data_IF_836674746715
#
_entry.id   IF_836674746715
#
_cell.length_a   1.000
_cell.length_b   1.000
_cell.length_c   1.000
_cell.angle_alpha   90.00
_cell.angle_beta   90.00
_cell.angle_gamma   90.00
#
_symmetry.space_group_name_H-M   'P 1'
#
loop_
_entity.id
_entity.type
_entity.pdbx_description
1 polymer ?
#
# COMPACT_ATOMS: atom_id res chain seq x y z
N UNK A 1 7.06 3.46 -4.63
CA UNK A 1 7.95 4.18 -2.99
C UNK A 1 7.22 5.21 -2.35
N UNK A 2 6.58 5.65 -2.09
CA UNK A 2 5.43 6.20 -1.35
C UNK A 2 4.84 5.77 -0.07
N UNK A 3 4.56 5.05 -0.98
CA UNK A 3 3.58 3.53 0.45
C UNK A 3 4.95 3.09 1.07
N UNK A 4 5.93 2.91 0.60
CA UNK A 4 6.93 2.13 1.01
C UNK A 4 7.56 3.16 2.10
N UNK A 5 8.01 4.54 1.71
CA UNK A 5 8.37 5.46 2.52
C UNK A 5 7.73 5.89 3.64
N UNK A 6 6.09 5.48 3.20
CA UNK A 6 5.23 6.16 4.47
C UNK A 6 5.48 5.00 5.86
N UNK A 7 5.73 3.57 5.27
CA UNK A 7 5.60 2.99 6.18
C UNK A 7 6.87 2.44 7.18
N UNK A 8 8.00 2.96 6.28
CA UNK A 8 9.62 3.37 6.39
C UNK A 8 9.44 4.32 7.81
N UNK A 9 9.27 5.04 7.19
CA UNK A 9 9.18 6.22 8.73
C UNK A 9 8.38 6.37 9.16
N UNK A 10 7.18 5.51 9.34
CA UNK A 10 6.12 5.25 10.39
C UNK A 10 5.28 3.62 10.19
N UNK A 11 6.13 2.80 10.75
CA UNK A 11 5.66 1.48 11.11
C UNK A 11 4.19 1.18 11.68
N UNK A 12 3.14 0.40 10.51
CA UNK A 12 2.03 0.07 10.83
C UNK A 12 1.89 -1.31 11.37
N UNK A 13 0.13 -1.15 11.90
CA UNK A 13 0.38 -2.38 12.57
C UNK A 13 -0.05 -3.65 11.04
N UNK A 14 0.43 -4.89 10.87
CA UNK A 14 -0.28 -5.66 9.70
C UNK A 14 -1.79 -5.56 9.23
N UNK A 15 -2.33 -5.45 10.23
CA UNK A 15 -3.79 -5.45 10.54
C UNK A 15 -4.35 -4.25 9.72
N UNK A 16 -4.17 -2.65 10.24
CA UNK A 16 -3.91 -1.67 9.34
C UNK A 16 -3.46 -1.87 7.94
N UNK A 17 -2.44 -2.47 7.60
CA UNK A 17 -1.69 -2.58 5.84
C UNK A 17 -2.63 -3.23 4.96
N UNK A 18 -2.98 -4.58 5.85
CA UNK A 18 -3.96 -5.52 5.20
C UNK A 18 -5.61 -4.97 5.23
N UNK A 19 -5.97 -3.97 6.00
CA UNK A 19 -7.13 -3.39 5.77
C UNK A 19 -7.50 -2.67 4.67
N UNK A 20 -6.03 -1.46 4.58
CA UNK A 20 -6.27 -0.69 3.75
C UNK A 20 -6.33 -1.15 2.21
N UNK A 21 -5.06 -2.02 1.83
CA UNK A 21 -5.27 -2.63 0.84
C UNK A 21 -6.55 -3.29 0.36
N UNK A 22 -7.13 -3.59 1.04
CA UNK A 22 -8.43 -4.54 0.97
C UNK A 22 -9.58 -3.87 0.64
N UNK A 23 -9.30 -2.18 1.30
CA UNK A 23 -10.25 -1.13 0.82
C UNK A 23 -10.10 -0.79 -0.39
N UNK A 24 -8.60 -0.41 -1.16
CA UNK A 24 -7.79 -0.68 -2.27
C UNK A 24 -8.84 -1.28 -3.35
N UNK A 25 -8.52 -2.74 -2.75
CA UNK A 25 -8.68 -3.74 -4.10
C UNK A 25 -10.39 -4.07 -4.21
N UNK A 26 -11.41 -3.82 -3.12
CA UNK A 26 -13.05 -4.01 -3.20
C UNK A 26 -13.46 -2.62 -3.80
N UNK A 27 -12.91 -1.31 -3.64
CA UNK A 27 -13.64 -0.39 -3.57
C UNK A 27 -14.03 0.11 -2.89
N UNK A 28 -15.03 -0.60 -2.12
CA UNK A 28 -16.31 -0.46 -0.89
C UNK A 28 -15.48 -0.61 0.66
N UNK A 29 -15.40 0.27 1.44
CA UNK A 29 -14.77 0.50 2.49
C UNK A 29 -15.43 -1.03 3.35
N UNK A 30 -16.36 -0.81 3.77
CA UNK A 30 -17.46 -2.25 4.20
C UNK A 30 -16.83 -3.45 4.34
N UNK A 31 -16.85 -3.74 2.44
CA UNK A 31 -16.43 -4.88 2.35
C UNK A 31 -14.48 -5.17 2.42
N UNK A 32 -14.39 -4.21 2.25
CA UNK A 32 -12.59 -4.22 2.73
C UNK A 32 -12.20 -4.39 3.84
N UNK A 33 -13.42 -3.82 5.11
CA UNK A 33 -13.29 -4.07 6.44
C UNK A 33 -13.41 -5.59 6.77
N UNK A 34 -14.70 -6.37 6.10
CA UNK A 34 -15.19 -7.50 6.22
C UNK A 34 -14.61 -8.32 5.87
N UNK A 35 -13.97 -8.06 4.58
CA UNK A 35 -12.92 -8.75 4.21
C UNK A 35 -11.40 -9.07 4.57
N UNK A 36 -10.98 -8.05 5.38
CA UNK A 36 -9.84 -8.12 6.04
C UNK A 36 -10.05 -8.42 7.64
N UNK A 37 -11.24 -8.43 7.91
CA UNK A 37 -11.86 -9.42 9.49
C UNK A 37 -11.60 -10.82 8.90
N UNK A 38 -12.35 -11.13 8.26
CA UNK A 38 -12.57 -12.78 8.03
C UNK A 38 -11.21 -13.00 6.91
N UNK A 39 -9.74 -12.41 6.95
CA UNK A 39 -8.75 -13.27 6.23
C UNK A 39 -7.78 -12.00 7.06
N UNK A 40 -7.58 -12.54 8.39
CA UNK A 40 -6.46 -11.80 9.13
C UNK A 40 -4.92 -13.11 8.82
N UNK A 41 -4.37 -11.29 8.06
CA UNK A 41 -2.89 -12.48 7.98
C UNK A 41 -1.64 -12.22 9.17
N UNK A 42 -0.86 -12.59 9.03
CA UNK A 42 -0.19 -12.24 10.06
C UNK A 42 1.51 -12.06 8.83
N UNK A 43 1.83 -10.87 9.07
CA UNK A 43 3.12 -10.87 7.95
C UNK A 43 4.36 -9.62 8.73
N UNK A 44 5.12 -10.27 8.53
CA UNK A 44 6.57 -9.45 8.91
C UNK A 44 7.84 -9.12 8.33
N UNK A 45 6.99 -7.82 7.60
CA UNK A 45 8.50 -6.73 7.22
C UNK A 45 8.92 -5.75 7.80
N UNK A 46 10.11 -6.01 8.42
CA UNK A 46 11.03 -4.88 9.38
C UNK A 46 11.70 -4.18 8.72
N UNK A 47 11.26 -2.57 8.87
CA UNK A 47 10.77 -2.00 10.13
C UNK A 47 9.63 -1.93 9.67
N UNK A 48 8.97 -2.06 8.55
CA UNK A 48 7.70 -1.47 7.97
C UNK A 48 6.08 -1.80 8.68
N UNK A 49 6.20 -2.72 9.19
CA UNK A 49 5.09 -3.94 10.07
C UNK A 49 5.58 -4.14 11.48
N UNK A 50 4.91 -3.22 12.10
CA UNK A 50 4.84 -3.40 13.58
C UNK A 50 4.53 -4.65 13.90
N UNK A 51 4.92 -5.25 14.96
CA UNK A 51 4.05 -6.30 15.51
C UNK A 51 2.77 -6.69 16.08
N UNK A 52 1.85 -7.18 15.57
CA UNK A 52 0.06 -6.91 15.70
C UNK A 52 -0.09 -6.91 17.32
N UNK A 53 -0.90 -5.85 17.39
CA UNK A 53 -1.39 -4.97 18.53
C UNK A 53 -2.51 -6.23 18.69
N UNK A 54 -3.13 -5.80 20.20
CA UNK A 54 -4.71 -6.79 20.28
C UNK A 54 -5.66 -6.79 19.74
N UNK A 55 -7.14 -7.15 19.65
CA UNK A 55 -7.93 -6.75 18.91
C UNK A 55 -8.48 -5.29 18.85
N UNK A 56 -8.31 -4.86 17.88
CA UNK A 56 -8.31 -3.36 17.28
C UNK A 56 -9.46 -3.66 16.72
N UNK A 57 -10.85 -2.36 17.31
CA UNK A 57 -12.21 -2.19 17.23
C UNK A 57 -12.27 -1.56 15.60
N UNK A 58 -13.56 -1.87 14.62
CA UNK A 58 -13.65 -1.15 13.51
C UNK A 58 -13.89 0.38 13.03
N UNK A 59 -14.21 1.10 14.12
CA UNK A 59 -13.93 2.44 14.49
C UNK A 59 -11.94 2.89 14.82
N UNK A 60 -11.42 2.24 14.92
CA UNK A 60 -10.00 2.56 15.44
C UNK A 60 -9.40 2.36 14.39
N UNK A 61 -10.12 0.84 13.78
CA UNK A 61 -8.86 0.31 12.62
C UNK A 61 -9.22 1.16 11.54
N UNK A 62 -10.52 1.66 10.77
CA UNK A 62 -10.40 2.69 9.67
C UNK A 62 -10.02 4.48 10.19
N UNK A 63 -9.71 4.56 11.58
CA UNK A 63 -9.12 5.76 11.97
C UNK A 63 -7.63 6.21 11.20
N UNK A 64 -6.66 4.83 11.75
CA UNK A 64 -5.85 4.13 11.70
C UNK A 64 -5.11 4.21 9.87
N UNK A 65 -6.40 3.28 9.26
CA UNK A 65 -6.30 3.59 7.79
C UNK A 65 -6.46 4.75 7.00
N UNK A 66 -7.01 5.53 7.77
CA UNK A 66 -7.12 6.59 7.12
C UNK A 66 -5.78 7.56 7.62
N UNK A 67 -5.12 7.61 8.44
CA UNK A 67 -3.90 7.88 8.85
C UNK A 67 -3.01 7.78 8.00
N UNK A 68 -2.86 6.29 7.48
CA UNK A 68 -2.23 5.61 6.68
C UNK A 68 -2.33 6.30 5.70
N UNK A 69 -3.47 6.51 4.99
CA UNK A 69 -3.69 7.15 3.66
C UNK A 69 -3.21 8.75 3.86
N UNK A 70 -3.29 9.27 4.70
CA UNK A 70 -2.77 10.63 4.96
C UNK A 70 -0.96 10.62 4.71
N UNK A 71 -0.40 9.59 5.38
CA UNK A 71 0.76 9.32 5.41
C UNK A 71 1.27 9.06 3.71
N UNK A 72 1.12 8.26 3.50
CA UNK A 72 1.11 7.71 1.94
C UNK A 72 1.07 9.32 0.86
N UNK A 73 -0.24 10.00 1.38
CA UNK A 73 -0.37 10.96 0.43
C UNK A 73 1.05 12.23 0.79
N UNK A 74 1.40 12.36 1.81
CA UNK A 74 2.47 13.14 2.38
C UNK A 74 3.89 12.77 1.58
N UNK A 75 3.59 11.38 1.97
CA UNK A 75 5.08 10.82 1.41
C UNK A 75 5.35 11.27 -0.11
N UNK A 76 3.93 11.18 -1.01
CA UNK A 76 3.65 11.29 -2.54
C UNK A 76 4.26 12.67 -2.41
N UNK A 77 4.11 13.75 -1.92
CA UNK A 77 4.70 14.85 -2.34
C UNK A 77 6.05 14.90 -1.83
N UNK A 78 6.01 14.20 -0.62
CA UNK A 78 7.80 14.58 -0.27
C UNK A 78 8.71 13.95 -1.72
N UNK A 79 8.10 12.95 -2.12
CA UNK A 79 8.98 12.53 -3.36
C UNK A 79 9.15 13.59 -4.71
N UNK A 80 8.73 15.00 -4.58
CA UNK A 80 8.72 15.97 -5.51
C UNK A 80 9.15 17.22 -5.07
N UNK A 81 9.38 17.45 -4.29
CA UNK A 81 10.52 18.50 -3.22
C UNK A 81 12.25 17.91 -2.97
N UNK A 82 13.07 18.60 -3.96
CA UNK A 82 14.35 18.21 -3.04
C UNK A 82 14.71 18.30 -1.83
N UNK A 83 14.12 19.33 -0.78
CA UNK A 83 14.56 19.76 0.64
C UNK A 83 13.47 18.75 1.71
N UNK A 84 12.60 18.37 0.67
CA UNK A 84 11.73 17.10 1.72
C UNK A 84 11.81 15.68 1.41
N UNK A 85 12.95 15.24 0.12
CA UNK A 85 13.16 14.12 0.11
C UNK A 85 14.18 14.10 1.15
N UNK A 86 15.65 14.93 0.89
CA UNK A 86 16.86 15.01 1.82
C UNK A 86 16.52 14.74 3.24
N UNK A 87 14.86 15.77 3.65
CA UNK A 87 14.97 16.05 5.05
C UNK A 87 14.60 14.16 5.35
N UNK A 88 13.79 13.11 4.56
CA UNK A 88 13.38 11.74 4.57
C UNK A 88 14.42 11.40 4.81
N UNK A 89 15.57 11.27 3.89
CA UNK A 89 16.32 10.83 3.55
C UNK A 89 17.28 10.92 4.82
N UNK A 90 17.93 12.12 5.26
CA UNK A 90 18.38 12.44 6.64
C UNK A 90 18.48 11.16 7.81
N UNK A 91 17.65 10.84 8.00
CA UNK A 91 17.32 9.54 9.03
C UNK A 91 17.71 7.87 8.65
N UNK A 92 18.63 8.21 7.85
CA UNK A 92 19.62 6.57 7.35
C UNK A 92 21.03 7.03 7.48
N UNK A 93 21.27 6.42 7.77
CA UNK A 93 23.26 7.01 8.11
C UNK A 93 24.01 6.08 7.06
N UNK A 94 25.00 6.77 6.51
CA UNK A 94 25.99 6.92 5.34
C UNK A 94 25.70 7.69 3.65
N UNK A 95 24.59 8.51 4.24
CA UNK A 95 23.98 9.27 2.83
C UNK A 95 24.60 10.67 2.50
N UNK A 96 25.93 10.47 3.20
CA UNK A 96 26.99 11.70 2.97
C UNK A 96 27.01 12.03 1.49
N UNK A 97 26.39 11.34 0.57
CA UNK A 97 27.14 11.90 -1.03
C UNK A 97 25.62 11.01 -1.67
N UNK A 98 24.58 11.44 -1.77
CA UNK A 98 23.89 11.16 -2.57
C UNK A 98 23.29 12.39 -3.79
N UNK A 99 24.86 12.23 -5.01
CA UNK A 99 24.32 13.16 -6.16
C UNK A 99 23.94 12.55 -7.09
N UNK A 100 22.90 11.36 -6.84
CA UNK A 100 21.73 11.62 -7.38
C UNK A 100 20.25 11.47 -7.39
N UNK A 101 19.79 12.35 -6.61
CA UNK A 101 18.60 12.23 -6.30
C UNK A 101 17.51 12.68 -7.76
N UNK A 102 16.48 11.60 -7.40
CA UNK A 102 15.43 11.36 -8.38
C UNK A 102 14.21 11.83 -8.32
N UNK A 103 13.76 12.81 -8.81
CA UNK A 103 12.75 13.76 -8.30
C UNK A 103 11.61 13.10 -8.59
N UNK A 104 10.25 13.11 -8.40
CA UNK A 104 8.88 12.66 -9.15
C UNK A 104 8.46 13.80 -10.28
N UNK A 105 8.11 14.05 -10.75
CA UNK A 105 7.65 15.45 -11.37
C UNK A 105 6.07 15.34 -9.88
N UNK A 106 5.83 17.08 -9.91
CA UNK A 106 4.60 17.89 -9.08
C UNK A 106 3.43 16.92 -9.50
N UNK A 107 3.27 17.29 -10.54
CA UNK A 107 2.19 17.09 -11.47
C UNK A 107 1.56 15.09 -11.29
N UNK A 108 2.58 14.25 -11.37
CA UNK A 108 2.94 12.75 -11.01
C UNK A 108 2.37 12.70 -9.38
N UNK A 109 3.27 13.36 -8.75
CA UNK A 109 3.17 13.32 -6.98
C UNK A 109 1.28 14.00 -6.92
N UNK A 110 1.11 14.97 -7.32
CA UNK A 110 -0.26 15.48 -6.81
C UNK A 110 -1.41 14.21 -7.71
N UNK A 111 -1.13 13.53 -8.78
CA UNK A 111 -2.01 12.43 -9.53
C UNK A 111 -2.38 11.31 -8.51
N UNK A 112 -0.80 10.70 -7.73
CA UNK A 112 -1.07 9.71 -7.08
C UNK A 112 -1.80 9.58 -5.40
N UNK A 113 -1.03 10.87 -5.07
CA UNK A 113 -1.61 11.62 -4.04
C UNK A 113 -3.55 11.37 -3.91
N UNK A 114 -4.21 12.04 -5.01
CA UNK A 114 -5.17 11.49 -5.87
C UNK A 114 -6.01 9.88 -5.46
N UNK A 115 -5.00 9.10 -5.52
CA UNK A 115 -5.35 7.78 -5.25
C UNK A 115 -6.00 6.93 -4.26
N UNK A 116 -5.30 8.33 -2.85
CA UNK A 116 -5.94 7.91 -1.24
C UNK A 116 -6.77 9.24 -0.55
N UNK A 117 -7.58 9.95 -1.59
CA UNK A 117 -8.72 11.37 -1.48
C UNK A 117 -9.45 10.55 -0.57
N UNK A 118 -10.18 9.34 -1.35
CA UNK A 118 -11.53 9.14 -0.59
C UNK A 118 -11.14 7.94 0.86
N UNK A 119 -9.85 7.71 1.18
CA UNK A 119 -9.48 7.12 2.61
C UNK A 119 -9.41 7.71 3.39
N UNK A 120 -8.57 9.28 3.10
CA UNK A 120 -8.19 10.26 3.94
C UNK A 120 -9.92 10.92 4.83
N UNK A 121 -9.85 11.55 3.59
CA UNK A 121 -11.32 12.50 4.54
C UNK A 121 -12.72 12.25 4.37
N UNK A 122 -13.14 10.92 3.71
CA UNK A 122 -14.51 10.35 4.41
C UNK A 122 -13.89 8.95 4.01
N UNK A 123 -13.30 7.91 4.43
CA UNK A 123 -12.99 6.16 4.16
C UNK A 123 -14.84 5.56 3.85
N UNK A 124 -15.58 6.43 4.71
CA UNK A 124 -16.99 5.69 4.72
C UNK A 124 -17.74 5.94 3.48
N UNK A 125 -17.06 7.07 2.40
CA UNK A 125 -17.90 7.62 1.17
C UNK A 125 -17.13 6.70 -0.07
N UNK A 126 -16.14 5.78 0.01
CA UNK A 126 -15.81 4.93 -0.77
C UNK A 126 -16.61 3.78 -1.17
N UNK A 127 -17.71 4.33 -2.24
CA UNK A 127 -19.14 3.63 -1.86
C UNK A 127 -18.86 2.57 -3.64
N UNK A 128 -17.91 2.58 -4.55
CA UNK A 128 -18.54 1.87 -5.51
C UNK A 128 -17.70 0.65 -5.25
N UNK A 129 -18.15 -0.60 -5.39
CA UNK A 129 -17.66 -1.97 -5.36
C UNK A 129 -17.38 -2.17 -6.29
N UNK A 130 -16.44 -2.64 -6.56
CA UNK A 130 -15.80 -3.19 -7.66
C UNK A 130 -16.68 -4.71 -8.50
N UNK A 131 -16.63 -4.25 -9.38
CA UNK A 131 -17.38 -5.56 -9.63
C UNK A 131 -16.52 -6.66 -10.77
N UNK A 132 -15.95 -6.32 -11.11
CA UNK A 132 -14.60 -7.00 -11.65
C UNK A 132 -13.36 -7.08 -11.07
N UNK A 133 -13.10 -8.92 -11.02
CA UNK A 133 -11.27 -9.07 -10.49
C UNK A 133 -10.36 -8.81 -11.19
N UNK A 134 -10.65 -9.21 -12.71
CA UNK A 134 -9.48 -9.33 -13.62
C UNK A 134 -9.39 -7.80 -13.70
N UNK A 135 -7.72 -7.46 -14.00
CA UNK A 135 -7.24 -6.63 -14.18
C UNK A 135 -7.22 -5.90 -15.55
N UNK A 136 -8.22 -4.80 -16.12
CA UNK A 136 -7.88 -3.71 -16.86
C UNK A 136 -6.43 -3.42 -17.30
N UNK A 137 -5.55 -3.88 -17.95
CA UNK A 137 -4.60 -3.55 -18.56
C UNK A 137 -4.44 -2.36 -19.35
N UNK A 138 -5.82 -1.88 -19.90
CA UNK A 138 -6.27 -0.69 -20.90
C UNK A 138 -6.38 0.39 -20.22
N UNK A 139 -7.22 0.29 -18.83
CA UNK A 139 -7.47 1.65 -18.03
C UNK A 139 -6.18 1.71 -17.02
N UNK A 140 -5.33 0.88 -16.90
CA UNK A 140 -4.30 1.00 -15.78
C UNK A 140 -3.15 1.67 -16.51
N UNK A 141 -2.86 1.31 -18.23
CA UNK A 141 -2.12 2.02 -18.53
C UNK A 141 -2.12 3.51 -19.27
N UNK A 142 -3.91 3.85 -19.29
CA UNK A 142 -4.27 4.97 -18.89
C UNK A 142 -4.31 5.67 -17.86
N UNK A 143 -3.71 5.24 -16.77
CA UNK A 143 -3.60 6.09 -15.30
C UNK A 143 -4.96 5.82 -14.52
N UNK A 144 -5.78 5.11 -14.98
CA UNK A 144 -7.45 5.21 -14.61
C UNK A 144 -7.29 5.18 -12.97
N UNK A 145 -7.46 6.64 -12.28
CA UNK A 145 -7.43 5.78 -10.56
C UNK A 145 -8.47 4.67 -10.12
N UNK A 146 -9.11 3.86 -10.48
CA UNK A 146 -9.66 3.22 -9.79
C UNK A 146 -9.11 2.22 -10.34
N UNK A 147 -8.83 1.77 -11.59
CA UNK A 147 -7.72 0.85 -11.84
C UNK A 147 -6.76 0.02 -11.09
N UNK A 148 -5.81 1.70 -11.11
CA UNK A 148 -4.31 1.58 -10.67
C UNK A 148 -4.75 1.53 -8.63
N UNK A 149 -5.95 1.62 -7.95
CA UNK A 149 -6.22 1.54 -6.32
C UNK A 149 -5.85 0.02 -6.71
N UNK A 150 -7.18 -0.65 -7.31
CA UNK A 150 -7.42 -1.74 -7.48
C UNK A 150 -6.02 -2.54 -7.37
N UNK A 151 -5.20 -2.54 -8.37
CA UNK A 151 -3.67 -3.11 -8.96
C UNK A 151 -3.06 -3.17 -7.68
N UNK A 152 -2.82 -1.79 -6.97
CA UNK A 152 -2.05 -1.51 -5.73
C UNK A 152 -2.29 -2.38 -4.27
N UNK A 153 -4.02 -2.52 -4.56
CA UNK A 153 -4.36 -3.35 -3.39
C UNK A 153 -4.04 -4.87 -3.85
N UNK A 154 -4.27 -5.00 -4.35
CA UNK A 154 -4.07 -6.39 -5.37
C UNK A 154 -2.30 -6.83 -4.95
N UNK A 155 -1.52 -5.92 -5.06
CA UNK A 155 -0.14 -5.99 -5.26
C UNK A 155 0.52 -6.15 -3.92
N UNK A 156 -0.28 -5.44 -2.80
CA UNK A 156 -0.05 -4.94 -1.05
C UNK A 156 -0.53 -6.81 -0.87
N UNK A 157 -1.78 -6.72 -1.34
CA UNK A 157 -2.03 -8.11 -0.13
C UNK A 157 -1.39 -9.32 -1.00
N UNK A 158 -1.27 -9.40 -2.21
CA UNK A 158 -0.39 -10.90 -2.63
C UNK A 158 0.78 -10.68 -2.01
N UNK A 159 1.77 -9.48 -1.61
CA UNK A 159 2.69 -9.58 -0.87
C UNK A 159 2.49 -9.52 0.10
N UNK A 160 1.82 -9.35 1.31
CA UNK A 160 2.00 -10.00 2.32
C UNK A 160 1.32 -11.24 2.41
N UNK A 161 0.42 -11.75 1.99
CA UNK A 161 0.48 -13.36 1.67
C UNK A 161 1.16 -14.18 1.27
N UNK A 162 2.47 -13.89 0.92
CA UNK A 162 3.55 -14.31 -0.08
C UNK A 162 4.18 -14.92 0.83
N UNK A 163 4.67 -13.74 2.14
CA UNK A 163 5.53 -13.90 3.04
C UNK A 163 5.33 -15.19 4.61
N UNK A 164 3.66 -15.84 4.24
CA UNK A 164 3.26 -16.28 5.13
C UNK A 164 3.37 -17.71 4.94
N UNK A 165 3.85 -17.90 3.26
CA UNK A 165 4.29 -19.30 3.16
C UNK A 165 6.08 -19.76 3.25
N UNK A 166 7.32 -19.16 3.72
CA UNK A 166 8.34 -19.13 4.19
C UNK A 166 8.80 -19.21 5.82
N UNK A 167 8.16 -20.68 6.00
CA UNK A 167 8.86 -21.13 7.16
C UNK A 167 9.59 -22.65 6.49
N UNK A 168 10.63 -23.08 7.46
CA UNK A 168 11.79 -23.93 6.12
C UNK A 168 10.86 -25.15 6.80
N UNK A 169 10.46 -25.35 5.75
CA UNK A 169 10.11 -27.07 5.86
C UNK A 169 9.00 -27.65 5.12
N UNK A 170 8.61 -27.49 4.09
CA UNK A 170 7.66 -28.41 3.73
C UNK A 170 7.62 -28.26 1.83
N UNK A 171 7.84 -29.75 1.68
CA UNK A 171 7.91 -29.83 0.29
C UNK A 171 7.02 -29.63 -0.72
N UNK A 172 7.64 -28.74 -2.31
CA UNK A 172 6.84 -28.00 -3.07
C UNK A 172 5.73 -29.27 -3.66
N UNK A 173 4.59 -28.63 -4.03
CA UNK A 173 3.94 -28.74 -5.11
C UNK A 173 4.10 -27.59 -5.87
N UNK A 174 4.36 -27.61 -7.12
CA UNK A 174 3.83 -26.42 -7.88
C UNK A 174 2.91 -26.06 -8.11
N UNK A 175 2.07 -25.18 -7.94
CA UNK A 175 1.30 -24.85 -8.60
C UNK A 175 1.30 -23.60 -10.20
N UNK A 176 1.92 -23.32 -10.90
CA UNK A 176 2.47 -22.52 -11.83
C UNK A 176 1.12 -21.10 -12.10
N UNK A 177 1.45 -20.43 -11.22
CA UNK A 177 0.77 -19.38 -11.48
C UNK A 177 1.50 -18.06 -12.01
N UNK A 178 1.07 -17.01 -12.55
CA UNK A 178 1.42 -16.30 -13.50
C UNK A 178 2.82 -15.43 -12.81
N UNK A 179 3.94 -16.09 -13.15
CA UNK A 179 4.96 -15.17 -12.94
C UNK A 179 5.24 -13.24 -13.09
N UNK A 180 4.80 -11.92 -12.14
CA UNK A 180 4.50 -11.60 -12.38
C UNK A 180 6.24 -10.29 -12.92
N UNK A 181 7.04 -11.16 -13.05
CA UNK A 181 8.42 -10.19 -13.23
C UNK A 181 8.53 -10.02 -14.93
N UNK A 182 7.19 -9.85 -15.32
CA UNK A 182 7.55 -9.52 -16.91
C UNK A 182 6.99 -7.81 -17.12
N UNK A 183 6.52 -7.55 -16.28
CA UNK A 183 5.94 -6.23 -15.78
C UNK A 183 6.53 -4.87 -15.69
N UNK A 184 8.19 -4.89 -15.19
CA UNK A 184 9.12 -4.17 -15.12
C UNK A 184 10.62 -4.29 -15.88
N UNK A 185 10.09 -4.79 -17.28
CA UNK A 185 11.31 -4.46 -18.22
C UNK A 185 10.83 -3.64 -19.41
#
# INVERSE_FOLDING_TARGET
MAFHLALLDHPQDALVVWTFSSILYHGLWSKGLQFARENVIYAKFVPEISTSSATISDESLLEEVSHLASLVKSSSIALTTNDALQQSMARYPNQASCSGLVLVSEKMGKNVAKLFDNLEKDIKSCDKERQKYNIDYELLKKGNHVETRFVLGKIIMDTMRTKITCEPGDIITETKGPVLSKLFL
#
